data_IF_194584673322
#
_entry.id   IF_194584673322
#
_cell.length_a   1.000
_cell.length_b   1.000
_cell.length_c   1.000
_cell.angle_alpha   90.00
_cell.angle_beta   90.00
_cell.angle_gamma   90.00
#
_symmetry.space_group_name_H-M   'P 1'
#
loop_
_entity.id
_entity.type
_entity.pdbx_description
1 polymer ?
#
# COMPACT_ATOMS: atom_id res chain seq x y z
N UNK A 1 39.92 -37.24 -67.73
CA UNK A 1 39.61 -36.07 -67.77
C UNK A 1 39.48 -35.52 -66.19
N UNK A 2 40.40 -34.87 -65.36
CA UNK A 2 40.34 -34.39 -63.85
C UNK A 2 39.26 -35.05 -62.98
N UNK A 3 40.10 -34.97 -61.91
CA UNK A 3 40.16 -35.84 -60.70
C UNK A 3 39.58 -34.56 -59.23
N UNK A 4 39.21 -33.66 -59.39
CA UNK A 4 39.31 -32.92 -58.48
C UNK A 4 37.97 -32.09 -58.00
N UNK A 5 36.90 -33.04 -57.91
CA UNK A 5 35.59 -32.36 -57.04
C UNK A 5 34.92 -32.99 -55.89
N UNK A 6 35.72 -34.61 -56.03
CA UNK A 6 35.32 -35.96 -54.93
C UNK A 6 36.08 -35.62 -53.49
N UNK A 7 36.65 -34.51 -53.34
CA UNK A 7 37.64 -34.83 -52.16
C UNK A 7 38.57 -34.06 -51.27
N UNK A 8 37.78 -32.37 -51.69
CA UNK A 8 37.80 -31.00 -50.91
C UNK A 8 36.92 -30.37 -49.74
N UNK A 9 35.73 -30.83 -49.27
CA UNK A 9 35.16 -30.38 -48.69
C UNK A 9 35.25 -31.02 -47.24
N UNK A 10 35.84 -31.43 -46.80
CA UNK A 10 36.46 -31.76 -45.36
C UNK A 10 37.42 -30.70 -44.77
N UNK A 11 36.74 -30.31 -43.58
CA UNK A 11 38.02 -29.56 -42.48
C UNK A 11 37.46 -28.93 -41.76
N UNK A 12 37.07 -28.91 -40.65
CA UNK A 12 36.16 -28.13 -39.38
C UNK A 12 35.23 -26.82 -39.45
N UNK A 13 34.88 -26.82 -38.34
CA UNK A 13 33.97 -28.17 -36.99
C UNK A 13 33.44 -27.65 -36.42
N UNK A 14 33.53 -27.80 -35.31
CA UNK A 14 32.32 -27.68 -34.02
C UNK A 14 31.34 -28.34 -33.61
N UNK A 15 30.80 -29.34 -33.25
CA UNK A 15 30.52 -30.02 -31.87
C UNK A 15 28.79 -29.98 -31.78
N UNK A 16 28.27 -31.43 -31.30
CA UNK A 16 26.96 -32.00 -30.85
C UNK A 16 26.12 -31.00 -29.64
N UNK A 17 25.33 -31.28 -29.59
CA UNK A 17 24.42 -30.85 -28.50
C UNK A 17 22.46 -31.02 -28.78
N UNK A 18 22.16 -31.97 -27.81
CA UNK A 18 21.40 -32.51 -27.60
C UNK A 18 19.98 -31.67 -27.24
N UNK A 19 18.78 -31.40 -28.00
CA UNK A 19 17.93 -30.50 -27.91
C UNK A 19 16.38 -30.66 -28.07
N UNK A 20 15.99 -32.09 -27.44
CA UNK A 20 14.64 -31.10 -26.57
C UNK A 20 14.40 -32.35 -25.78
N UNK A 21 14.70 -31.83 -24.17
CA UNK A 21 14.01 -32.44 -23.22
C UNK A 21 13.33 -30.63 -23.07
N UNK A 22 12.22 -30.41 -23.60
CA UNK A 22 11.46 -29.44 -23.22
C UNK A 22 11.30 -29.85 -21.63
N UNK A 23 11.78 -28.38 -21.09
CA UNK A 23 12.07 -28.67 -19.47
C UNK A 23 10.75 -27.97 -19.20
N UNK A 24 9.94 -28.53 -19.07
CA UNK A 24 8.16 -28.02 -18.34
C UNK A 24 8.95 -28.06 -16.74
N UNK A 25 10.10 -27.00 -16.42
CA UNK A 25 9.86 -26.29 -14.85
C UNK A 25 8.74 -24.89 -15.29
N UNK A 26 7.77 -25.50 -15.34
CA UNK A 26 6.22 -24.81 -14.93
C UNK A 26 6.12 -25.23 -13.20
N UNK A 27 7.13 -24.89 -12.87
CA UNK A 27 8.01 -24.59 -11.44
C UNK A 27 8.59 -23.62 -11.09
N UNK A 28 8.37 -22.50 -11.74
CA UNK A 28 8.55 -21.11 -11.12
C UNK A 28 7.31 -20.94 -10.83
N UNK A 29 7.39 -21.53 -9.56
CA UNK A 29 6.46 -20.61 -8.88
C UNK A 29 7.13 -19.24 -8.73
N UNK A 30 6.80 -18.15 -8.66
CA UNK A 30 6.89 -16.93 -8.95
C UNK A 30 7.86 -16.81 -7.63
N UNK A 31 9.36 -17.08 -8.03
CA UNK A 31 9.78 -16.69 -6.51
C UNK A 31 9.56 -15.57 -5.90
N UNK A 32 9.05 -15.39 -4.00
CA UNK A 32 8.43 -15.19 -3.52
C UNK A 32 9.33 -13.51 -4.10
N UNK A 33 8.64 -12.87 -4.80
CA UNK A 33 9.62 -11.88 -5.36
C UNK A 33 9.55 -10.78 -3.78
N UNK A 34 10.43 -10.37 -3.73
CA UNK A 34 11.21 -9.60 -3.10
C UNK A 34 10.77 -8.62 -2.68
N UNK A 35 9.63 -8.80 -1.82
CA UNK A 35 8.77 -7.42 -0.81
C UNK A 35 9.84 -6.51 -0.69
N UNK A 36 9.85 -5.52 -1.71
CA UNK A 36 10.85 -4.48 -0.93
C UNK A 36 9.64 -3.37 -0.23
N UNK A 37 9.72 -3.36 1.01
CA UNK A 37 8.88 -2.97 1.66
C UNK A 37 9.35 -0.99 1.36
N UNK A 38 8.62 -0.30 0.88
CA UNK A 38 8.48 1.08 0.98
C UNK A 38 7.61 1.86 2.43
N UNK A 39 8.85 2.85 3.02
CA UNK A 39 8.01 3.43 3.99
C UNK A 39 7.58 4.76 3.85
N UNK A 40 6.12 5.07 3.74
CA UNK A 40 5.43 6.32 3.29
C UNK A 40 5.18 7.35 4.29
N UNK A 41 5.90 8.34 4.80
CA UNK A 41 5.33 9.20 5.50
C UNK A 41 4.52 10.02 5.51
N UNK A 42 3.17 9.74 5.73
CA UNK A 42 1.90 10.32 5.50
C UNK A 42 1.24 11.65 6.67
N UNK A 43 2.71 12.48 6.92
CA UNK A 43 2.69 13.72 7.66
C UNK A 43 2.09 13.97 8.86
N UNK A 44 1.47 14.82 9.16
CA UNK A 44 0.43 15.62 10.62
C UNK A 44 -0.92 16.42 10.01
N UNK A 45 -1.53 16.39 10.71
CA UNK A 45 -2.74 17.91 10.26
C UNK A 45 -1.77 19.03 10.48
N UNK A 46 -2.47 19.75 9.78
CA UNK A 46 -2.14 21.15 9.37
C UNK A 46 -1.36 22.10 10.85
N UNK A 47 0.01 21.90 11.61
CA UNK A 47 0.09 22.75 12.68
C UNK A 47 0.40 21.60 14.20
N UNK A 48 -0.01 20.26 13.51
CA UNK A 48 0.12 19.29 14.41
C UNK A 48 1.57 18.65 13.94
N UNK A 49 2.12 17.83 15.30
CA UNK A 49 3.33 17.40 15.13
C UNK A 49 3.16 15.48 15.34
N UNK A 50 2.22 15.31 15.52
CA UNK A 50 1.90 13.73 15.79
C UNK A 50 0.83 13.04 15.01
N UNK A 51 0.82 11.80 14.71
CA UNK A 51 0.00 11.31 14.20
C UNK A 51 0.00 9.52 14.13
N UNK A 52 -0.91 8.69 13.89
CA UNK A 52 -1.03 7.25 14.13
C UNK A 52 -1.88 6.97 13.25
N UNK A 53 -1.70 5.87 12.34
CA UNK A 53 -2.53 5.26 11.66
C UNK A 53 -3.46 3.70 12.39
N UNK A 54 -4.50 4.08 12.28
CA UNK A 54 -4.77 2.72 12.59
C UNK A 54 -6.03 1.81 11.82
N UNK A 55 -6.26 2.54 10.85
CA UNK A 55 -6.63 1.33 9.75
C UNK A 55 -6.17 2.01 7.74
N UNK A 56 -6.71 0.47 7.24
CA UNK A 56 -6.42 0.94 5.91
C UNK A 56 -7.05 0.01 4.78
N UNK A 57 -7.56 1.05 3.73
CA UNK A 57 -8.37 0.41 2.51
C UNK A 57 -7.46 -0.42 1.87
N UNK A 58 -8.06 -1.23 0.43
CA UNK A 58 -7.05 -1.50 -0.58
C UNK A 58 -6.70 -0.60 -1.60
N UNK A 59 -6.94 0.96 -1.21
CA UNK A 59 -7.14 1.79 -2.42
C UNK A 59 -5.85 2.70 -1.60
N UNK A 60 -4.77 2.25 -0.67
CA UNK A 60 -3.93 3.42 0.11
C UNK A 60 -4.93 4.27 1.17
N UNK A 61 -5.54 4.32 1.35
CA UNK A 61 -6.64 5.26 2.51
C UNK A 61 -6.64 4.83 3.73
N UNK A 62 -5.83 5.77 4.71
CA UNK A 62 -5.55 5.34 5.87
C UNK A 62 -6.58 6.68 6.68
N UNK A 63 -6.96 5.92 7.87
CA UNK A 63 -6.98 6.36 9.08
C UNK A 63 -6.86 6.18 10.03
N UNK A 64 -6.59 7.08 11.31
CA UNK A 64 -5.83 7.09 12.29
C UNK A 64 -6.53 8.63 12.94
N UNK A 65 -5.49 8.73 14.19
CA UNK A 65 -5.86 10.09 14.93
C UNK A 65 -4.59 10.77 14.85
N UNK A 66 -4.85 12.35 15.01
CA UNK A 66 -3.41 13.29 14.75
C UNK A 66 -3.53 14.57 15.81
N UNK A 67 -2.93 14.84 16.54
CA UNK A 67 -2.53 16.18 16.83
C UNK A 67 -2.75 16.94 15.87
N UNK A 68 -4.13 18.18 16.00
CA UNK A 68 -3.73 19.67 15.97
C UNK A 68 -3.39 20.58 16.06
N UNK A 69 -3.02 21.45 15.25
CA UNK A 69 -2.65 22.95 15.94
C UNK A 69 -3.17 23.15 17.27
N UNK A 70 -3.93 23.06 18.47
CA UNK A 70 -4.42 23.20 19.27
C UNK A 70 -4.14 21.99 20.41
N UNK A 71 -2.98 21.36 19.95
CA UNK A 71 -3.02 20.20 20.60
C UNK A 71 -4.16 18.74 21.39
N UNK A 72 -5.02 19.05 20.31
CA UNK A 72 -5.89 18.14 20.33
C UNK A 72 -5.87 16.43 19.36
N UNK A 73 -6.41 15.07 20.06
CA UNK A 73 -6.69 14.30 19.14
C UNK A 73 -7.88 14.79 17.92
N UNK A 74 -7.44 14.62 16.61
CA UNK A 74 -8.63 14.30 15.72
C UNK A 74 -8.17 13.00 14.76
N UNK A 75 -9.37 12.60 15.07
CA UNK A 75 -9.84 11.64 13.85
C UNK A 75 -9.28 12.20 12.54
N UNK A 76 -8.61 11.23 11.15
CA UNK A 76 -8.38 11.44 10.48
C UNK A 76 -8.28 10.36 9.13
N UNK A 77 -8.44 11.41 7.80
CA UNK A 77 -8.13 10.52 6.71
C UNK A 77 -7.73 11.32 5.92
N UNK A 78 -6.41 10.14 5.08
CA UNK A 78 -5.43 10.22 4.55
C UNK A 78 -5.71 9.41 2.99
N UNK A 79 -5.99 10.45 2.27
CA UNK A 79 -6.18 9.86 0.96
C UNK A 79 -5.51 11.04 -0.02
N UNK A 80 -5.16 10.49 -0.88
CA UNK A 80 -4.54 11.26 -2.31
C UNK A 80 -3.36 11.95 -2.29
N UNK A 81 -2.96 11.63 -1.44
CA UNK A 81 -1.72 12.73 -0.58
C UNK A 81 -2.35 13.49 0.47
N UNK A 82 -3.20 13.40 0.98
CA UNK A 82 -3.67 14.59 2.02
C UNK A 82 -4.28 14.03 2.86
N UNK A 83 -3.86 14.44 3.91
CA UNK A 83 -4.45 14.38 5.57
C UNK A 83 -5.84 15.33 5.76
N UNK A 84 -6.68 15.00 6.03
CA UNK A 84 -8.52 15.49 6.00
C UNK A 84 -8.59 15.29 7.67
N UNK A 85 -8.81 16.43 8.12
CA UNK A 85 -9.30 16.37 9.90
C UNK A 85 -10.76 15.86 9.82
N UNK A 86 -10.92 14.91 10.49
CA UNK A 86 -12.60 14.44 10.38
C UNK A 86 -13.27 15.29 11.32
N UNK A 87 -12.69 15.64 12.06
CA UNK A 87 -13.03 16.13 13.57
C UNK A 87 -13.84 15.76 14.58
N UNK A 88 -14.36 16.15 15.87
CA UNK A 88 -15.09 15.58 16.86
C UNK A 88 -15.89 16.04 16.75
N UNK A 89 -17.01 15.03 18.42
CA UNK A 89 -18.52 15.57 18.50
C UNK A 89 -18.57 16.93 18.67
N UNK A 90 -20.03 17.57 18.27
CA UNK A 90 -19.65 19.16 18.60
C UNK A 90 -19.77 19.52 20.43
N UNK A 91 -18.68 20.27 20.53
CA UNK A 91 -18.29 21.01 21.44
C UNK A 91 -16.69 20.18 22.00
N UNK A 92 -16.77 18.75 21.61
CA UNK A 92 -15.66 17.86 22.10
C UNK A 92 -14.42 18.53 21.28
N UNK A 93 -13.45 18.14 22.19
CA UNK A 93 -12.13 18.41 21.93
C UNK A 93 -11.15 17.26 21.56
N UNK A 94 -11.77 15.66 21.31
CA UNK A 94 -10.97 14.69 21.04
C UNK A 94 -11.66 13.71 20.00
N UNK A 95 -11.05 13.01 19.37
CA UNK A 95 -11.62 12.02 18.43
C UNK A 95 -10.68 10.92 17.61
N UNK A 96 -11.04 9.74 17.88
CA UNK A 96 -10.05 8.73 17.33
C UNK A 96 -10.44 7.80 16.30
N UNK A 97 -10.09 7.77 14.93
CA UNK A 97 -10.65 6.95 14.45
C UNK A 97 -10.20 5.27 14.43
N UNK A 98 -10.77 4.10 14.43
CA UNK A 98 -10.29 2.43 14.45
C UNK A 98 -10.69 1.81 13.64
N UNK A 99 -11.13 2.24 12.88
CA UNK A 99 -11.69 1.58 11.41
C UNK A 99 -11.82 2.05 10.34
N UNK A 100 -11.61 1.54 8.83
CA UNK A 100 -12.72 1.91 7.57
C UNK A 100 -12.62 0.82 6.79
N UNK A 101 -14.03 1.19 6.07
CA UNK A 101 -13.93 0.39 5.02
C UNK A 101 -14.02 0.76 3.64
N UNK A 102 -13.85 -0.12 2.53
CA UNK A 102 -13.82 0.69 1.09
C UNK A 102 -15.10 1.62 0.06
N UNK A 103 -16.00 1.53 1.66
CA UNK A 103 -16.92 2.89 1.35
C UNK A 103 -16.50 4.22 1.87
N UNK A 104 -15.61 4.43 2.56
CA UNK A 104 -15.33 5.48 3.38
C UNK A 104 -16.24 5.30 4.75
N UNK A 105 -16.85 4.75 5.19
CA UNK A 105 -17.41 4.86 6.28
C UNK A 105 -16.36 4.46 7.24
N UNK A 106 -15.92 5.60 8.47
CA UNK A 106 -15.25 5.31 9.24
C UNK A 106 -15.63 5.33 10.24
N UNK A 107 -15.46 4.04 11.57
CA UNK A 107 -15.78 4.00 12.60
C UNK A 107 -14.74 4.65 14.22
N UNK A 108 -15.27 4.98 15.37
CA UNK A 108 -14.31 5.16 16.03
C UNK A 108 -14.81 5.93 17.42
N UNK A 109 -14.09 6.58 18.06
CA UNK A 109 -14.64 7.06 19.36
C UNK A 109 -14.93 8.60 19.34
N UNK A 110 -15.56 9.79 19.55
CA UNK A 110 -15.34 10.85 19.72
C UNK A 110 -15.80 11.44 20.97
N UNK A 111 -15.61 12.51 22.02
CA UNK A 111 -15.77 12.93 23.06
C UNK A 111 -16.84 14.14 22.46
N UNK A 112 -17.87 14.37 23.72
CA UNK A 112 -18.58 15.12 24.18
C UNK A 112 -18.32 16.21 24.37
N UNK A 113 -18.72 17.47 24.08
CA UNK A 113 -18.60 18.49 25.40
C UNK A 113 -18.01 18.52 26.84
N UNK A 114 -19.12 17.33 27.36
CA UNK A 114 -18.86 16.63 28.82
C UNK A 114 -18.16 15.71 29.04
N UNK A 115 -16.97 15.82 28.24
CA UNK A 115 -16.02 14.44 28.11
C UNK A 115 -16.65 13.19 27.97
N UNK A 116 -17.49 12.55 27.61
CA UNK A 116 -18.09 10.73 27.65
C UNK A 116 -17.65 10.78 26.09
N UNK A 117 -17.23 9.77 26.17
CA UNK A 117 -16.61 9.42 24.89
C UNK A 117 -18.25 8.52 24.20
N UNK A 118 -18.14 8.68 22.54
CA UNK A 118 -19.36 7.60 22.41
C UNK A 118 -19.02 7.14 21.21
N UNK A 119 -19.60 6.40 20.65
CA UNK A 119 -19.09 5.12 19.54
C UNK A 119 -19.84 6.60 18.61
N UNK A 120 -19.03 6.28 17.09
CA UNK A 120 -19.40 7.49 15.78
C UNK A 120 -19.03 6.85 14.70
N UNK A 121 -20.06 7.34 13.65
CA UNK A 121 -19.27 6.50 12.39
C UNK A 121 -19.05 8.25 11.61
N UNK A 122 -17.88 8.05 11.17
CA UNK A 122 -17.25 9.27 9.59
C UNK A 122 -18.14 8.57 8.13
N UNK A 123 -19.22 9.38 8.02
CA UNK A 123 -19.71 8.86 6.56
C UNK A 123 -19.14 10.21 5.15
N UNK A 124 -18.87 9.94 4.20
CA UNK A 124 -18.80 10.51 3.18
C UNK A 124 -19.86 11.58 2.68
N UNK A 125 -19.75 13.16 2.56
CA UNK A 125 -21.33 13.70 2.01
C UNK A 125 -21.72 13.50 1.19
N UNK A 126 -22.91 13.63 1.06
CA UNK A 126 -23.61 13.06 -0.30
C UNK A 126 -24.05 13.59 -1.18
#
# INVERSE_FOLDING_TARGET
MNDRYALLRKIYGVSLVMGITALLALGADRAAADQVLTISDLGTLPGGTFSVGTGITRRDEVVGYALTSSQQYHAFLYRDGVMTDLGALPGGSNSYATSIDNDWHVSGVAYTAGGAGHAVVWTPAH
#
